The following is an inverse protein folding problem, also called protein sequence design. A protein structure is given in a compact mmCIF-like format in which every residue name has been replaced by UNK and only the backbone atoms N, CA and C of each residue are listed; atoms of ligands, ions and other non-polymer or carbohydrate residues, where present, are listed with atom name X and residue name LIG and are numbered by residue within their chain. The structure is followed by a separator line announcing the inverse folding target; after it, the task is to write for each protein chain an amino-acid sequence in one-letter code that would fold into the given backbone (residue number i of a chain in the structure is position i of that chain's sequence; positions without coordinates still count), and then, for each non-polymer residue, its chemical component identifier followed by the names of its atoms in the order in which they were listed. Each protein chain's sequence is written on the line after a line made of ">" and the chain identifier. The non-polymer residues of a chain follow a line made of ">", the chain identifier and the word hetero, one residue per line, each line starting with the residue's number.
data_IF_273488385247
#
_entry.id   IF_273488385247
#
_cell.length_a   1.000
_cell.length_b   1.000
_cell.length_c   1.000
_cell.angle_alpha   90.00
_cell.angle_beta   90.00
_cell.angle_gamma   90.00
#
_symmetry.space_group_name_H-M   'P 1'
#
loop_
_entity.id
_entity.type
_entity.pdbx_description
1 polymer ?
#
# COMPACT_ATOMS: atom_id res chain seq x y z
N UNK A 1 19.83 45.28 33.03
CA UNK A 1 19.61 43.69 32.98
C UNK A 1 19.99 43.16 33.90
N UNK A 2 19.41 41.79 34.62
CA UNK A 2 19.53 40.91 35.65
C UNK A 2 20.59 40.09 35.36
N UNK A 3 21.73 39.82 36.06
CA UNK A 3 23.04 39.00 35.73
C UNK A 3 22.14 37.94 35.15
N UNK A 4 20.97 36.98 35.52
CA UNK A 4 20.82 36.02 35.32
C UNK A 4 20.04 35.93 33.84
N UNK A 5 19.58 37.13 33.25
CA UNK A 5 18.59 37.30 31.86
C UNK A 5 19.97 37.04 31.20
N UNK A 6 21.34 37.98 31.49
CA UNK A 6 22.16 37.90 30.84
C UNK A 6 23.15 36.64 30.32
N UNK A 7 23.08 35.62 31.70
CA UNK A 7 23.81 34.39 31.77
C UNK A 7 22.81 33.85 30.08
N UNK A 8 21.64 33.81 30.40
CA UNK A 8 20.49 33.04 29.95
C UNK A 8 21.13 33.59 28.10
N UNK A 9 20.78 34.13 28.20
CA UNK A 9 21.13 35.41 26.69
C UNK A 9 22.58 34.50 25.70
N UNK A 10 23.48 34.78 26.87
CA UNK A 10 24.64 34.48 26.42
C UNK A 10 24.88 32.78 25.95
N UNK A 11 24.32 31.87 27.32
CA UNK A 11 23.95 30.63 26.64
C UNK A 11 23.27 30.27 25.38
N UNK A 12 22.34 30.59 25.73
CA UNK A 12 21.38 30.36 23.83
C UNK A 12 22.38 30.96 22.76
N UNK A 13 23.02 31.75 23.00
CA UNK A 13 23.85 32.16 21.83
C UNK A 13 25.03 31.54 21.36
N UNK A 14 25.43 30.59 22.43
CA UNK A 14 26.55 29.49 22.40
C UNK A 14 26.04 28.44 22.13
N UNK A 15 24.59 28.10 22.48
CA UNK A 15 23.75 27.07 22.08
C UNK A 15 23.73 26.84 20.70
N UNK A 16 23.81 28.31 19.83
CA UNK A 16 23.12 28.37 18.42
C UNK A 16 24.81 28.30 17.83
N UNK A 17 25.41 28.92 18.12
CA UNK A 17 26.81 28.86 17.78
C UNK A 17 27.44 27.69 17.65
N UNK A 18 27.32 26.77 18.35
CA UNK A 18 27.73 25.40 18.80
C UNK A 18 27.27 24.70 17.92
N UNK A 19 25.71 24.69 17.52
CA UNK A 19 24.50 24.35 16.58
C UNK A 19 25.20 23.93 15.29
N UNK A 20 25.18 25.57 14.93
CA UNK A 20 25.44 26.42 13.52
C UNK A 20 27.12 25.51 13.66
N UNK A 21 28.00 25.13 14.41
CA UNK A 21 29.43 24.91 13.98
C UNK A 21 29.66 23.53 13.90
N UNK A 22 28.55 22.31 14.43
CA UNK A 22 28.59 21.13 14.16
C UNK A 22 26.90 20.62 13.11
N UNK A 23 26.20 21.37 13.28
CA UNK A 23 24.98 21.01 11.90
C UNK A 23 24.91 21.87 10.43
N UNK A 24 25.41 23.07 10.63
CA UNK A 24 25.01 23.70 9.76
C UNK A 24 25.77 23.26 8.30
N UNK A 25 26.72 22.48 8.01
CA UNK A 25 27.72 22.18 7.14
C UNK A 25 27.00 20.91 6.65
N UNK A 26 26.08 20.04 7.15
CA UNK A 26 25.17 19.37 7.00
C UNK A 26 24.20 19.23 6.70
N UNK A 27 23.26 20.53 7.01
CA UNK A 27 21.91 20.80 6.60
C UNK A 27 21.42 20.86 5.16
N UNK A 28 22.06 21.25 4.30
CA UNK A 28 22.34 21.05 2.63
C UNK A 28 21.13 22.28 2.35
N UNK A 29 20.69 22.14 0.96
CA UNK A 29 19.69 23.50 1.01
C UNK A 29 18.18 23.06 1.24
N UNK A 30 17.83 21.78 1.99
CA UNK A 30 16.52 21.46 2.94
C UNK A 30 15.89 22.14 3.17
N UNK A 31 14.68 22.53 3.20
CA UNK A 31 13.92 23.76 3.92
C UNK A 31 13.41 23.16 5.49
N UNK A 32 12.98 21.91 5.28
CA UNK A 32 12.78 20.43 6.13
C UNK A 32 13.84 20.83 7.50
N UNK A 33 14.97 20.89 6.81
CA UNK A 33 16.15 20.78 8.10
C UNK A 33 16.22 23.03 8.62
N UNK A 34 16.32 22.98 7.62
CA UNK A 34 16.18 24.75 7.94
C UNK A 34 15.25 24.54 9.11
N UNK A 35 13.58 24.44 8.89
CA UNK A 35 12.69 24.51 10.02
C UNK A 35 12.59 23.77 11.10
N UNK A 36 13.07 22.61 11.22
CA UNK A 36 13.57 21.88 12.42
C UNK A 36 14.26 22.48 13.60
N UNK A 37 15.37 23.09 12.49
CA UNK A 37 16.62 23.59 13.43
C UNK A 37 16.09 24.80 14.09
N UNK A 38 15.26 25.74 13.39
CA UNK A 38 14.58 26.94 13.62
C UNK A 38 13.34 26.27 14.78
N UNK A 39 12.55 25.50 14.86
CA UNK A 39 11.69 24.88 15.84
C UNK A 39 12.55 24.41 16.97
N UNK A 40 13.82 23.72 17.31
CA UNK A 40 14.70 23.37 17.65
C UNK A 40 15.14 24.77 18.90
N UNK A 41 15.83 25.69 17.89
CA UNK A 41 16.08 26.81 18.97
C UNK A 41 15.22 27.59 19.18
N UNK A 42 13.77 27.74 18.75
CA UNK A 42 12.70 28.49 19.20
C UNK A 42 12.44 27.88 20.61
N UNK A 43 12.29 26.42 20.45
CA UNK A 43 11.97 25.43 21.75
C UNK A 43 12.91 25.69 23.11
N UNK A 44 14.09 25.81 22.76
CA UNK A 44 15.32 25.79 23.78
C UNK A 44 15.37 27.03 24.21
N UNK A 45 14.62 28.12 23.52
CA UNK A 45 14.91 29.64 23.85
C UNK A 45 13.79 30.22 24.59
N UNK A 46 12.74 29.27 24.42
CA UNK A 46 11.31 29.19 25.41
C UNK A 46 11.97 28.44 26.61
N UNK A 47 12.22 27.08 26.52
CA UNK A 47 12.14 26.37 27.91
C UNK A 47 13.44 27.56 28.85
N UNK A 48 14.54 27.86 27.78
CA UNK A 48 15.14 29.16 29.26
C UNK A 48 14.94 29.83 29.46
N UNK A 49 14.25 30.62 28.87
CA UNK A 49 12.78 31.82 29.16
C UNK A 49 12.38 31.44 29.84
N UNK A 50 11.61 30.86 30.23
CA UNK A 50 10.26 30.32 30.84
C UNK A 50 11.33 29.49 32.46
N UNK A 51 12.34 28.87 31.98
CA UNK A 51 13.43 28.52 33.54
C UNK A 51 13.20 29.51 34.37
N UNK A 52 14.01 30.70 33.39
CA UNK A 52 15.06 31.89 34.46
C UNK A 52 13.88 32.83 34.40
N UNK A 53 12.93 33.18 34.21
CA UNK A 53 11.84 33.82 34.31
C UNK A 53 10.69 32.83 35.71
N UNK A 54 10.44 31.69 36.01
CA UNK A 54 10.21 30.72 37.00
C UNK A 54 10.92 30.56 37.91
N UNK A 55 11.77 30.06 38.02
CA UNK A 55 13.04 30.06 39.45
C UNK A 55 12.93 31.21 39.68
N UNK A 56 12.90 32.26 39.60
CA UNK A 56 12.66 33.87 40.76
C UNK A 56 10.99 34.10 41.14
N UNK A 57 10.44 33.27 40.52
CA UNK A 57 9.48 33.75 41.06
C UNK A 57 8.77 32.78 41.99
N UNK A 58 9.38 31.70 41.80
CA UNK A 58 9.14 30.26 42.86
C UNK A 58 9.83 30.93 44.77
N UNK A 59 11.04 31.61 44.02
CA UNK A 59 11.53 31.94 45.26
C UNK A 59 11.22 33.16 46.10
N UNK A 60 9.86 33.88 45.60
CA UNK A 60 9.14 34.95 45.77
C UNK A 60 7.94 34.90 46.00
N UNK A 61 7.61 33.90 45.29
CA UNK A 61 5.93 33.75 45.25
C UNK A 61 5.30 33.06 46.37
N UNK A 62 4.23 33.80 47.21
CA UNK A 62 3.70 33.52 48.10
C UNK A 62 2.12 33.20 47.78
N UNK A 63 1.98 32.15 47.70
CA UNK A 63 -0.06 31.84 48.08
C UNK A 63 -1.00 33.19 48.38
N UNK A 64 -2.02 33.38 47.84
CA UNK A 64 -2.62 34.08 48.22
C UNK A 64 -3.51 34.09 49.36
N UNK A 65 -3.27 32.56 50.00
CA UNK A 65 -3.87 32.25 51.45
C UNK A 65 -5.72 32.15 50.92
N UNK A 66 -5.86 32.82 50.10
CA UNK A 66 -7.78 32.36 49.86
C UNK A 66 -7.74 30.92 48.83
N UNK A 67 -8.39 30.00 49.88
CA UNK A 67 -8.98 28.57 48.97
C UNK A 67 -10.54 29.05 47.67
N UNK A 68 -9.95 28.42 46.58
CA UNK A 68 -11.42 28.46 45.65
C UNK A 68 -12.39 27.47 46.78
N UNK A 69 -13.39 27.94 46.39
CA UNK A 69 -14.78 27.31 47.01
C UNK A 69 -14.96 26.05 46.28
N UNK A 70 -14.24 25.05 44.97
CA UNK A 70 -14.29 23.94 44.77
C UNK A 70 -13.50 23.09 45.45
N UNK A 71 -13.51 21.93 45.72
CA UNK A 71 -12.58 20.57 46.55
C UNK A 71 -12.04 19.61 45.34
N UNK A 72 -11.59 19.15 45.32
CA UNK A 72 -11.33 18.26 44.89
C UNK A 72 -10.43 16.95 45.88
N UNK A 73 -11.21 15.74 45.56
CA UNK A 73 -11.09 14.80 46.53
C UNK A 73 -10.46 14.80 47.78
N UNK A 74 -11.05 16.60 48.49
CA UNK A 74 -10.52 16.75 49.68
C UNK A 74 -9.07 17.76 49.98
N UNK A 75 -8.59 17.84 48.33
CA UNK A 75 -7.59 18.70 48.49
C UNK A 75 -8.38 20.46 47.86
N UNK A 76 -8.22 21.28 48.52
CA UNK A 76 -8.09 22.63 47.89
C UNK A 76 -7.37 23.30 47.41
N UNK A 77 -7.78 24.36 46.52
CA UNK A 77 -6.51 24.84 45.57
C UNK A 77 -6.86 26.40 46.35
N UNK A 78 -5.34 27.06 46.21
CA UNK A 78 -5.43 28.54 46.52
C UNK A 78 -5.87 29.36 44.96
N UNK A 79 -6.69 30.36 45.26
CA UNK A 79 -6.62 31.07 43.98
C UNK A 79 -5.60 32.44 43.97
N UNK A 80 -4.87 31.82 43.24
CA UNK A 80 -3.91 32.58 42.69
C UNK A 80 -4.04 33.14 40.94
N UNK A 81 -3.55 33.84 40.41
CA UNK A 81 -3.49 34.94 39.40
C UNK A 81 -2.98 33.94 38.22
N UNK A 82 -3.37 33.62 37.34
CA UNK A 82 -2.57 33.56 36.16
C UNK A 82 -1.38 33.70 35.69
N UNK A 83 -0.46 33.39 35.66
CA UNK A 83 0.79 34.11 35.38
C UNK A 83 1.01 34.45 34.07
N UNK A 84 0.71 35.46 33.68
CA UNK A 84 0.15 36.41 32.16
C UNK A 84 1.37 36.24 31.18
N UNK A 85 2.37 35.24 31.21
CA UNK A 85 3.40 34.38 30.26
C UNK A 85 2.22 33.47 30.00
N UNK A 86 1.83 32.63 31.07
CA UNK A 86 1.11 31.61 30.51
C UNK A 86 -0.04 31.48 29.74
N UNK A 87 -1.18 32.93 30.30
CA UNK A 87 -2.47 33.11 29.23
C UNK A 87 -1.66 33.29 27.44
N UNK A 88 -0.48 34.04 27.67
CA UNK A 88 -0.39 34.62 26.10
C UNK A 88 0.36 33.34 25.35
N UNK A 89 1.51 32.89 26.02
CA UNK A 89 1.40 31.41 25.59
C UNK A 89 0.60 30.27 25.07
N UNK A 90 -0.48 29.87 25.56
CA UNK A 90 -1.60 29.01 25.77
C UNK A 90 -2.67 30.02 24.82
N UNK A 91 -2.68 31.14 24.59
CA UNK A 91 -3.78 31.91 23.38
C UNK A 91 -2.92 31.66 22.43
N UNK A 92 -1.65 31.39 22.01
CA UNK A 92 -1.03 32.12 20.91
C UNK A 92 -0.47 30.69 20.80
N UNK A 93 -0.80 29.36 21.23
CA UNK A 93 -0.86 27.92 20.48
C UNK A 93 -2.02 27.60 20.11
N UNK A 94 -3.27 28.30 20.85
CA UNK A 94 -4.65 28.52 20.38
C UNK A 94 -4.53 28.49 18.78
N UNK A 95 -4.10 30.05 19.12
CA UNK A 95 -4.33 30.40 17.42
C UNK A 95 -3.54 29.87 16.16
N UNK A 96 -2.34 29.58 16.24
CA UNK A 96 -1.25 28.36 15.88
C UNK A 96 -1.94 27.05 15.55
N UNK A 97 -3.01 26.45 16.33
CA UNK A 97 -3.51 25.48 16.42
C UNK A 97 -4.44 25.24 15.19
N UNK A 98 -5.31 26.52 15.46
CA UNK A 98 -6.42 27.16 14.41
C UNK A 98 -5.95 27.17 13.30
N UNK A 99 -4.53 27.66 12.68
CA UNK A 99 -4.31 28.15 11.43
C UNK A 99 -3.78 26.72 11.01
N UNK A 100 -2.93 26.13 11.76
CA UNK A 100 -2.18 24.32 11.18
C UNK A 100 -3.64 23.95 11.07
N UNK A 101 -4.66 23.33 11.74
CA UNK A 101 -5.47 22.77 11.37
C UNK A 101 -6.78 23.25 10.23
N UNK A 102 -6.58 24.55 10.17
CA UNK A 102 -7.69 25.28 8.86
C UNK A 102 -7.07 25.60 7.80
N UNK A 103 -6.06 26.48 7.56
CA UNK A 103 -4.72 26.39 6.46
C UNK A 103 -3.48 25.65 6.43
N UNK A 104 -2.78 25.80 7.40
CA UNK A 104 -1.23 24.71 7.05
C UNK A 104 -1.47 23.41 6.78
N UNK A 105 -2.40 22.81 7.25
CA UNK A 105 -2.26 21.05 7.07
C UNK A 105 -4.56 20.54 6.96
N UNK A 106 -4.05 20.21 5.80
CA UNK A 106 -3.47 19.00 5.07
C UNK A 106 -3.10 20.14 3.98
N UNK A 107 -3.84 21.08 3.46
CA UNK A 107 -3.74 21.69 2.22
C UNK A 107 -2.23 22.21 1.72
N UNK A 108 -1.47 22.79 2.19
CA UNK A 108 -0.14 23.76 2.22
C UNK A 108 1.37 22.65 3.08
N UNK A 109 0.63 22.19 4.08
CA UNK A 109 1.90 21.44 5.18
C UNK A 109 2.57 20.71 4.39
N UNK A 110 3.95 20.66 4.45
CA UNK A 110 4.92 19.28 4.17
C UNK A 110 4.32 18.34 5.17
N UNK A 111 4.15 17.62 4.34
CA UNK A 111 4.14 15.91 5.06
C UNK A 111 4.57 14.94 4.33
N UNK A 112 4.95 14.11 5.67
CA UNK A 112 6.09 12.71 5.41
C UNK A 112 5.50 11.78 4.68
N UNK A 113 4.03 11.53 4.74
CA UNK A 113 3.20 11.00 3.52
C UNK A 113 3.57 11.72 1.70
N UNK A 114 3.38 12.79 1.99
CA UNK A 114 3.79 13.35 0.58
C UNK A 114 4.87 13.88 0.18
N UNK A 115 5.98 13.17 1.20
CA UNK A 115 7.42 13.12 0.78
C UNK A 115 7.91 11.54 0.80
N UNK A 116 7.05 10.81 1.26
CA UNK A 116 7.30 8.94 1.21
C UNK A 116 6.88 8.87 -0.50
N UNK A 117 5.48 9.28 -1.11
CA UNK A 117 4.78 9.03 -2.13
C UNK A 117 5.82 9.73 -3.04
N UNK A 118 6.58 10.65 -2.94
CA UNK A 118 7.55 11.42 -3.60
C UNK A 118 8.73 10.58 -4.17
N UNK A 119 9.07 10.26 -3.12
CA UNK A 119 10.55 9.28 -2.94
C UNK A 119 10.25 7.83 -3.28
N UNK A 120 9.10 7.04 -3.19
CA UNK A 120 8.82 6.23 -3.59
C UNK A 120 8.63 6.09 -5.17
N UNK A 121 8.20 7.37 -5.91
CA UNK A 121 7.80 7.75 -7.24
C UNK A 121 9.16 8.14 -7.83
N UNK A 122 10.06 8.57 -7.18
CA UNK A 122 11.49 9.06 -7.96
C UNK A 122 12.38 7.31 -7.87
N UNK A 123 12.62 6.58 -6.65
CA UNK A 123 12.66 5.08 -6.37
C UNK A 123 12.19 4.68 -7.66
N UNK A 124 11.12 4.47 -7.93
CA UNK A 124 10.44 3.28 -9.11
C UNK A 124 11.04 3.61 -10.45
N UNK A 125 10.62 4.87 -10.85
CA UNK A 125 11.11 5.45 -11.95
C UNK A 125 12.40 5.51 -12.39
N UNK A 126 13.42 5.54 -11.22
CA UNK A 126 14.87 4.78 -11.64
C UNK A 126 15.01 3.44 -11.27
N UNK A 127 14.27 2.61 -10.93
CA UNK A 127 14.62 1.33 -10.96
C UNK A 127 13.56 1.01 -11.91
N UNK A 128 12.42 1.52 -13.04
CA UNK A 128 12.19 1.22 -14.11
C UNK A 128 12.81 1.43 -15.20
N UNK A 129 14.05 2.49 -15.24
CA UNK A 129 15.05 2.79 -16.17
C UNK A 129 16.19 1.84 -15.72
N UNK A 130 16.62 1.42 -14.87
CA UNK A 130 17.57 0.27 -14.54
C UNK A 130 17.13 -0.46 -15.05
N UNK A 131 16.15 -1.49 -15.32
CA UNK A 131 15.53 -2.70 -15.76
C UNK A 131 14.70 -2.73 -16.48
N UNK A 132 14.40 -1.60 -17.56
CA UNK A 132 13.84 -1.72 -18.74
C UNK A 132 13.89 -2.59 -19.77
N UNK A 133 15.49 -3.25 -19.46
CA UNK A 133 16.32 -4.08 -20.73
C UNK A 133 16.61 -5.46 -20.29
N UNK A 134 16.03 -5.76 -19.06
CA UNK A 134 16.52 -7.69 -18.63
C UNK A 134 16.33 -8.21 -19.70
N UNK A 135 16.87 -9.25 -19.89
CA UNK A 135 16.81 -10.99 -20.18
C UNK A 135 15.52 -11.39 -19.54
N UNK A 136 15.18 -12.35 -20.55
CA UNK A 136 13.89 -13.15 -19.74
C UNK A 136 14.67 -13.92 -18.37
N UNK A 137 15.62 -14.74 -18.42
CA UNK A 137 16.45 -15.24 -16.85
C UNK A 137 16.51 -14.14 -16.39
N UNK A 138 17.04 -13.31 -16.10
CA UNK A 138 16.77 -12.26 -15.16
C UNK A 138 15.36 -11.95 -14.50
N UNK A 139 14.68 -11.61 -15.55
CA UNK A 139 13.05 -11.49 -15.03
C UNK A 139 12.72 -12.54 -14.33
N UNK A 140 12.84 -13.53 -14.48
CA UNK A 140 12.02 -14.95 -14.08
C UNK A 140 13.05 -14.96 -12.70
N UNK A 141 14.03 -14.58 -12.14
CA UNK A 141 15.05 -14.73 -11.20
C UNK A 141 14.47 -13.58 -9.96
N UNK A 142 14.39 -12.46 -10.85
CA UNK A 142 13.56 -11.18 -10.01
C UNK A 142 11.58 -11.51 -9.74
N UNK A 143 11.56 -11.83 -10.79
CA UNK A 143 9.50 -12.45 -10.37
C UNK A 143 9.76 -13.33 -9.18
N UNK A 144 10.78 -14.80 -9.10
CA UNK A 144 10.57 -15.38 -7.64
C UNK A 144 11.30 -14.21 -6.86
N UNK A 145 12.03 -13.56 -6.79
CA UNK A 145 12.38 -13.04 -5.40
C UNK A 145 11.03 -12.51 -4.90
N UNK A 146 10.53 -11.52 -5.86
CA UNK A 146 8.57 -10.80 -5.44
C UNK A 146 8.04 -11.65 -5.61
N UNK A 147 7.74 -12.93 -5.91
CA UNK A 147 7.09 -14.07 -5.76
C UNK A 147 6.96 -14.54 -4.14
N UNK A 148 8.55 -14.77 -3.73
CA UNK A 148 8.45 -15.45 -2.07
C UNK A 148 7.91 -14.18 -1.15
N UNK A 149 8.18 -12.97 -1.35
CA UNK A 149 7.78 -12.09 -0.33
C UNK A 149 6.23 -11.65 -0.67
N UNK A 150 5.80 -11.82 -1.67
CA UNK A 150 4.77 -11.03 -1.90
C UNK A 150 3.09 -12.31 -1.86
N UNK A 151 3.19 -12.76 -2.62
CA UNK A 151 2.76 -14.00 -2.74
C UNK A 151 2.86 -15.34 -2.60
N UNK A 152 3.26 -15.91 -2.40
CA UNK A 152 4.17 -17.06 -1.25
C UNK A 152 3.12 -17.13 0.21
N UNK A 153 2.94 -15.85 0.78
CA UNK A 153 2.02 -16.27 1.69
C UNK A 153 0.64 -16.72 1.86
N UNK A 154 0.59 -16.52 0.16
CA UNK A 154 -1.48 -17.19 0.19
C UNK A 154 -0.90 -18.64 -0.82
N UNK A 155 0.10 -18.63 -1.90
CA UNK A 155 0.19 -19.06 -2.42
C UNK A 155 1.06 -20.58 -2.01
N UNK A 156 1.88 -20.27 -1.17
CA UNK A 156 3.12 -21.21 -0.55
C UNK A 156 4.57 -20.71 -1.55
N UNK A 157 5.58 -21.58 -1.16
CA UNK A 157 6.52 -21.33 -1.35
C UNK A 157 6.87 -22.12 -2.55
N UNK A 158 6.50 -23.05 -3.24
CA UNK A 158 5.94 -24.12 -4.30
C UNK A 158 5.07 -23.86 -5.23
N UNK A 159 4.15 -22.58 -4.97
CA UNK A 159 3.37 -22.23 -5.44
C UNK A 159 1.89 -22.65 -5.60
N UNK A 160 1.89 -23.95 -4.66
CA UNK A 160 1.07 -25.00 -4.61
C UNK A 160 -0.68 -24.88 -4.70
N UNK A 161 -0.49 -23.61 -3.87
CA UNK A 161 -1.89 -22.78 -2.85
C UNK A 161 -2.47 -23.21 -1.89
N UNK A 162 -1.34 -23.86 -1.12
CA UNK A 162 -1.22 -24.30 0.71
C UNK A 162 -2.39 -24.97 0.61
N UNK A 163 -3.05 -26.24 0.17
CA UNK A 163 -4.08 -27.33 0.46
C UNK A 163 -5.57 -26.25 -0.39
N UNK A 164 -5.15 -25.42 -1.44
CA UNK A 164 -6.37 -24.78 -1.16
C UNK A 164 -6.83 -23.44 -0.90
N UNK A 165 -5.66 -23.10 0.04
CA UNK A 165 -5.99 -21.72 0.79
C UNK A 165 -6.05 -20.25 -0.56
N UNK A 166 -5.47 -20.93 -1.77
CA UNK A 166 -5.76 -20.18 -2.60
C UNK A 166 -5.17 -20.63 -4.08
N UNK A 167 -5.57 -20.59 -5.09
CA UNK A 167 -4.86 -21.03 -6.52
C UNK A 167 -3.12 -21.32 -6.36
N UNK A 168 -3.25 -23.25 -7.00
CA UNK A 168 -2.31 -23.62 -7.31
C UNK A 168 -1.69 -22.86 -8.98
N UNK A 169 -0.33 -22.31 -8.79
CA UNK A 169 0.19 -21.78 -10.08
C UNK A 169 0.79 -22.92 -10.86
N UNK A 170 1.22 -24.16 -10.01
CA UNK A 170 1.70 -24.83 -11.16
C UNK A 170 1.12 -25.49 -12.46
N UNK A 171 -0.12 -25.34 -11.92
CA UNK A 171 -1.49 -26.19 -13.06
C UNK A 171 -2.08 -24.81 -13.34
N UNK A 172 -2.38 -24.60 -14.75
CA UNK A 172 -3.12 -23.51 -15.23
C UNK A 172 -4.71 -23.04 -14.75
N UNK A 173 -5.64 -24.41 -15.02
CA UNK A 173 -6.60 -24.79 -13.85
C UNK A 173 -6.94 -26.01 -13.71
N UNK A 174 -7.37 -25.84 -12.09
CA UNK A 174 -8.21 -26.97 -12.02
C UNK A 174 -9.53 -27.42 -12.17
N UNK A 175 -9.68 -29.35 -11.99
CA UNK A 175 -11.47 -28.98 -12.64
C UNK A 175 -12.46 -28.27 -12.03
N UNK A 176 -12.20 -28.37 -10.32
CA UNK A 176 -13.40 -27.98 -9.80
C UNK A 176 -13.28 -26.59 -9.78
N UNK A 177 -12.32 -25.89 -10.10
CA UNK A 177 -12.34 -24.31 -10.71
C UNK A 177 -13.62 -23.83 -11.87
N UNK A 178 -12.74 -24.29 -12.83
CA UNK A 178 -13.66 -25.13 -14.36
C UNK A 178 -14.84 -25.05 -14.02
N UNK A 179 -15.52 -26.22 -13.40
CA UNK A 179 -16.80 -26.23 -13.32
C UNK A 179 -17.54 -24.76 -12.12
N UNK A 180 -16.35 -24.55 -11.62
CA UNK A 180 -17.37 -23.30 -10.49
C UNK A 180 -17.65 -22.36 -11.76
N UNK A 181 -16.62 -21.97 -12.71
CA UNK A 181 -16.75 -20.81 -13.57
C UNK A 181 -17.86 -21.27 -14.51
N UNK A 182 -17.60 -22.04 -15.30
CA UNK A 182 -18.75 -22.44 -15.78
C UNK A 182 -20.62 -22.27 -15.64
N UNK A 183 -20.53 -22.94 -14.13
CA UNK A 183 -21.59 -22.55 -13.36
C UNK A 183 -22.41 -20.90 -13.42
N UNK A 184 -21.04 -20.29 -12.36
CA UNK A 184 -21.92 -19.43 -12.07
C UNK A 184 -20.77 -17.96 -13.07
N UNK A 185 -20.48 -18.00 -13.92
CA UNK A 185 -19.81 -17.35 -14.84
C UNK A 185 -18.38 -16.41 -14.21
N UNK A 186 -17.54 -15.39 -14.66
CA UNK A 186 -16.60 -14.64 -14.22
C UNK A 186 -16.65 -13.51 -14.48
N UNK A 187 -16.08 -12.40 -13.36
CA UNK A 187 -16.24 -11.08 -13.60
C UNK A 187 -15.02 -10.70 -15.01
N UNK A 188 -15.24 -9.79 -15.18
CA UNK A 188 -14.24 -9.24 -16.26
C UNK A 188 -12.84 -8.58 -15.65
N UNK A 189 -12.10 -9.68 -15.69
CA UNK A 189 -10.57 -9.37 -15.61
C UNK A 189 -9.61 -8.76 -16.33
N UNK A 190 -10.34 -7.45 -17.24
CA UNK A 190 -9.65 -6.30 -17.29
C UNK A 190 -10.41 -7.14 -18.79
N UNK A 191 -10.95 -7.59 -19.15
CA UNK A 191 -11.87 -7.93 -20.68
C UNK A 191 -13.31 -7.10 -20.81
N UNK A 192 -13.54 -6.73 -22.14
CA UNK A 192 -14.73 -5.81 -22.47
C UNK A 192 -16.14 -6.93 -22.10
N UNK A 193 -15.92 -7.88 -22.14
CA UNK A 193 -17.62 -9.10 -21.41
C UNK A 193 -17.17 -9.87 -19.99
N UNK A 194 -17.63 -10.22 -19.51
CA UNK A 194 -17.77 -11.16 -18.31
C UNK A 194 -17.56 -12.52 -19.62
N UNK A 195 -17.06 -13.72 -18.58
CA UNK A 195 -17.36 -15.20 -18.76
C UNK A 195 -18.93 -15.29 -18.44
N UNK A 196 -19.94 -15.66 -19.48
CA UNK A 196 -21.45 -16.00 -19.06
C UNK A 196 -21.66 -17.22 -17.95
N UNK A 197 -22.32 -17.22 -17.02
CA UNK A 197 -22.46 -18.45 -16.41
C UNK A 197 -23.54 -19.37 -17.66
N UNK A 198 -23.86 -20.99 -16.91
CA UNK A 198 -24.18 -21.72 -17.90
C UNK A 198 -25.28 -21.94 -18.66
N UNK A 199 -25.96 -20.90 -18.20
CA UNK A 199 -27.70 -20.33 -18.46
C UNK A 199 -27.36 -19.72 -20.13
N UNK A 200 -25.81 -18.93 -20.39
CA UNK A 200 -25.73 -18.26 -21.25
C UNK A 200 -24.59 -19.19 -22.53
N UNK A 201 -24.46 -20.27 -21.95
CA UNK A 201 -23.23 -21.42 -22.73
C UNK A 201 -24.02 -22.29 -23.16
N UNK A 202 -23.75 -21.99 -24.75
CA UNK A 202 -25.14 -23.08 -25.81
C UNK A 202 -23.50 -23.73 -26.73
N UNK A 203 -23.76 -25.24 -26.45
CA UNK A 203 -23.48 -26.37 -27.67
C UNK A 203 -23.84 -25.87 -28.76
N UNK A 204 -23.02 -24.90 -29.81
CA UNK A 204 -23.80 -25.44 -31.29
C UNK A 204 -23.70 -26.36 -31.92
N UNK A 205 -22.84 -27.61 -31.42
CA UNK A 205 -22.91 -29.00 -32.27
C UNK A 205 -24.51 -29.89 -31.80
N UNK A 206 -24.63 -29.35 -30.67
CA UNK A 206 -26.31 -29.88 -30.01
C UNK A 206 -27.74 -28.70 -29.99
N UNK A 207 -26.71 -27.75 -30.71
CA UNK A 207 -27.52 -26.59 -30.72
C UNK A 207 -29.10 -26.57 -29.00
N UNK A 208 -27.96 -26.77 -27.87
CA UNK A 208 -28.60 -27.12 -26.65
C UNK A 208 -27.64 -26.10 -25.62
N UNK A 209 -28.81 -25.97 -24.63
CA UNK A 209 -27.42 -25.25 -23.38
C UNK A 209 -26.73 -26.57 -22.86
N UNK A 210 -25.19 -26.27 -22.35
CA UNK A 210 -24.75 -26.81 -22.03
C UNK A 210 -25.02 -27.60 -20.54
N UNK A 211 -25.03 -29.23 -20.66
CA UNK A 211 -25.38 -30.25 -19.68
C UNK A 211 -24.72 -30.04 -18.80
N UNK A 212 -24.73 -31.04 -17.41
CA UNK A 212 -24.05 -31.25 -16.70
C UNK A 212 -22.95 -32.13 -16.92
N UNK A 213 -23.25 -33.55 -17.38
CA UNK A 213 -22.42 -34.41 -17.92
C UNK A 213 -21.25 -33.84 -18.95
N UNK A 214 -21.55 -32.81 -20.32
CA UNK A 214 -20.72 -31.91 -20.92
C UNK A 214 -20.07 -31.22 -20.10
N UNK A 215 -20.43 -30.52 -19.14
CA UNK A 215 -19.74 -29.62 -17.92
C UNK A 215 -18.16 -30.20 -17.59
N UNK A 216 -18.96 -31.29 -17.42
CA UNK A 216 -17.83 -32.37 -16.27
C UNK A 216 -16.78 -32.92 -17.14
N UNK A 217 -17.26 -33.57 -18.27
CA UNK A 217 -16.11 -33.45 -19.71
C UNK A 217 -15.23 -32.98 -19.94
N UNK A 218 -15.88 -31.57 -20.09
CA UNK A 218 -15.28 -30.60 -20.38
C UNK A 218 -14.07 -29.54 -19.67
N UNK A 219 -14.42 -30.15 -18.52
CA UNK A 219 -14.14 -29.35 -17.67
C UNK A 219 -12.39 -30.36 -17.26
N UNK A 220 -12.62 -31.69 -17.25
CA UNK A 220 -11.61 -32.89 -17.28
C UNK A 220 -10.80 -32.40 -18.56
N UNK A 221 -11.24 -32.42 -20.05
CA UNK A 221 -10.61 -31.62 -21.06
C UNK A 221 -9.58 -30.54 -20.60
N UNK A 222 -10.12 -29.59 -20.10
CA UNK A 222 -9.57 -28.27 -20.26
C UNK A 222 -8.32 -28.60 -18.96
N UNK A 223 -8.63 -29.43 -17.79
CA UNK A 223 -7.70 -29.34 -17.04
C UNK A 223 -6.72 -30.53 -17.38
N UNK A 224 -6.85 -30.93 -18.20
CA UNK A 224 -5.93 -32.40 -18.51
C UNK A 224 -5.09 -32.11 -19.67
N UNK A 225 -5.00 -30.23 -20.07
CA UNK A 225 -4.74 -29.72 -20.84
C UNK A 225 -4.92 -29.49 -22.16
N UNK A 226 -6.40 -30.17 -22.57
CA UNK A 226 -6.99 -29.98 -23.86
C UNK A 226 -6.58 -31.23 -24.33
N UNK A 227 -5.83 -32.60 -23.85
CA UNK A 227 -5.26 -33.54 -24.20
C UNK A 227 -6.19 -34.89 -24.03
N UNK A 228 -6.35 -35.48 -25.35
CA UNK A 228 -7.35 -36.53 -25.54
C UNK A 228 -8.67 -35.89 -26.49
N UNK A 229 -9.85 -37.19 -26.51
CA UNK A 229 -10.94 -36.10 -26.71
C UNK A 229 -11.91 -36.54 -26.25
N UNK A 230 -12.40 -37.11 -24.70
CA UNK A 230 -13.64 -36.69 -24.37
C UNK A 230 -13.48 -34.89 -23.86
N UNK A 231 -14.49 -34.40 -24.15
CA UNK A 231 -14.72 -33.11 -23.63
C UNK A 231 -14.41 -32.17 -24.88
N UNK A 232 -13.57 -32.87 -25.74
CA UNK A 232 -12.71 -31.88 -27.27
C UNK A 232 -13.49 -30.96 -27.95
N UNK A 233 -15.08 -32.22 -28.19
CA UNK A 233 -16.36 -31.29 -29.34
C UNK A 233 -17.31 -30.09 -28.36
N UNK A 234 -17.20 -30.74 -26.94
CA UNK A 234 -17.98 -29.55 -26.01
C UNK A 234 -17.31 -28.50 -25.82
N UNK A 235 -15.52 -28.43 -25.91
CA UNK A 235 -14.78 -26.96 -26.07
C UNK A 235 -15.11 -26.65 -27.31
N UNK A 236 -14.84 -27.11 -28.36
CA UNK A 236 -15.32 -26.58 -29.94
C UNK A 236 -16.48 -26.26 -29.92
N UNK A 237 -17.43 -26.89 -29.67
CA UNK A 237 -18.73 -26.59 -29.87
C UNK A 237 -19.31 -25.35 -28.88
N UNK A 238 -18.59 -24.78 -27.57
CA UNK A 238 -18.95 -23.78 -26.38
C UNK A 238 -17.62 -22.97 -26.06
N UNK A 239 -16.62 -23.41 -26.08
CA UNK A 239 -15.98 -22.66 -25.36
C UNK A 239 -14.64 -21.84 -26.43
N UNK A 240 -14.54 -22.24 -27.54
CA UNK A 240 -13.76 -22.19 -28.46
C UNK A 240 -13.43 -20.84 -29.32
N UNK A 241 -15.08 -20.40 -29.52
CA UNK A 241 -15.42 -19.13 -30.12
C UNK A 241 -15.24 -18.22 -29.01
N UNK A 242 -14.85 -18.24 -27.94
CA UNK A 242 -14.42 -17.25 -26.86
C UNK A 242 -12.41 -16.92 -26.66
N UNK A 243 -12.52 -18.64 -26.14
CA UNK A 243 -10.77 -18.93 -25.63
C UNK A 243 -10.24 -19.42 -27.07
N UNK A 244 -10.64 -19.48 -28.30
CA UNK A 244 -9.45 -19.76 -29.07
C UNK A 244 -9.95 -21.78 -29.28
N UNK A 245 -9.39 -22.41 -30.40
CA UNK A 245 -9.67 -23.72 -31.01
C UNK A 245 -8.64 -24.15 -30.01
N UNK A 246 -7.44 -23.74 -29.76
CA UNK A 246 -6.15 -24.07 -28.84
C UNK A 246 -6.66 -23.56 -27.00
N UNK A 247 -7.02 -22.93 -27.06
CA UNK A 247 -7.59 -22.62 -25.99
C UNK A 247 -6.70 -21.16 -24.97
N UNK A 248 -5.97 -20.92 -26.17
CA UNK A 248 -4.62 -19.74 -26.03
C UNK A 248 -5.68 -18.36 -25.11
N UNK A 249 -6.47 -18.29 -25.89
CA UNK A 249 -7.26 -16.88 -25.36
C UNK A 249 -7.29 -16.50 -27.21
N UNK A 250 -7.97 -15.40 -26.96
CA UNK A 250 -8.09 -13.96 -27.92
C UNK A 250 -8.07 -12.74 -27.26
N UNK A 251 -7.39 -11.78 -27.68
CA UNK A 251 -7.07 -10.14 -27.76
C UNK A 251 -7.83 -9.52 -27.27
N UNK A 252 -8.46 -8.66 -26.32
CA UNK A 252 -9.64 -8.03 -26.20
C UNK A 252 -11.10 -8.90 -25.84
N UNK A 253 -10.91 -10.39 -26.12
CA UNK A 253 -11.97 -11.15 -25.97
C UNK A 253 -11.72 -12.00 -24.87
N UNK A 254 -11.13 -12.97 -24.78
CA UNK A 254 -11.19 -14.25 -23.23
C UNK A 254 -9.46 -14.19 -23.06
N UNK A 255 -9.53 -14.42 -21.58
CA UNK A 255 -7.97 -15.40 -21.26
C UNK A 255 -7.59 -16.35 -21.84
N UNK A 256 -6.35 -16.83 -21.59
CA UNK A 256 -6.18 -17.79 -22.08
C UNK A 256 -6.09 -19.07 -21.14
N UNK A 257 -6.74 -19.95 -21.52
CA UNK A 257 -7.23 -21.38 -20.48
C UNK A 257 -6.24 -22.34 -20.62
N UNK A 258 -5.33 -22.16 -21.19
CA UNK A 258 -4.55 -23.36 -21.33
C UNK A 258 -3.05 -23.14 -20.98
N UNK A 259 -2.37 -22.33 -20.90
CA UNK A 259 -1.68 -21.97 -20.17
C UNK A 259 -1.35 -20.40 -19.47
N UNK A 260 -0.49 -20.27 -18.40
CA UNK A 260 -0.37 -19.00 -17.86
C UNK A 260 0.51 -18.51 -19.28
N UNK A 261 0.43 -17.11 -19.42
CA UNK A 261 0.65 -16.13 -19.86
C UNK A 261 1.32 -14.68 -19.13
N UNK A 262 2.16 -13.69 -19.70
CA UNK A 262 2.37 -13.03 -18.90
C UNK A 262 1.36 -11.48 -19.02
N UNK A 263 0.28 -11.45 -19.89
CA UNK A 263 -0.68 -10.79 -20.19
C UNK A 263 -1.70 -11.18 -18.48
N UNK A 264 -2.04 -12.50 -18.95
CA UNK A 264 -3.07 -12.68 -18.03
C UNK A 264 -2.28 -12.55 -16.54
N UNK A 265 -0.86 -12.79 -16.23
CA UNK A 265 -0.54 -12.59 -15.08
C UNK A 265 -0.96 -11.17 -14.20
N UNK A 266 -0.16 -10.52 -15.78
CA UNK A 266 -0.68 -8.64 -15.21
C UNK A 266 -2.21 -8.23 -15.22
N UNK A 267 -3.42 -8.77 -15.99
CA UNK A 267 -4.89 -8.57 -15.67
C UNK A 267 -5.27 -8.66 -14.32
N UNK A 268 -4.37 -10.19 -13.98
CA UNK A 268 -4.91 -10.97 -12.40
C UNK A 268 -4.38 -9.56 -11.70
N UNK A 269 -3.35 -9.61 -11.78
CA UNK A 269 -2.68 -8.57 -10.86
C UNK A 269 -3.03 -6.61 -10.79
N UNK A 270 -3.44 -6.25 -11.90
CA UNK A 270 -4.20 -5.31 -11.51
C UNK A 270 -5.42 -5.26 -11.31
N UNK A 271 -6.17 -5.87 -11.34
CA UNK A 271 -7.80 -6.14 -11.36
C UNK A 271 -7.93 -7.15 -9.98
N UNK A 272 -7.34 -7.75 -9.34
CA UNK A 272 -7.33 -8.60 -8.50
C UNK A 272 -8.33 -9.94 -9.22
N UNK A 273 -8.64 -11.00 -8.66
CA UNK A 273 -9.35 -11.97 -9.19
C UNK A 273 -10.74 -12.69 -7.73
N UNK A 274 -11.72 -12.78 -8.13
CA UNK A 274 -12.90 -13.33 -7.13
C UNK A 274 -13.16 -14.86 -8.11
N UNK A 275 -13.29 -15.73 -7.29
CA UNK A 275 -13.57 -16.98 -7.91
C UNK A 275 -14.26 -18.03 -6.71
N UNK A 276 -13.90 -19.41 -6.76
CA UNK A 276 -14.40 -20.31 -6.20
C UNK A 276 -13.38 -20.67 -4.74
N UNK A 277 -12.23 -20.52 -4.61
CA UNK A 277 -11.20 -20.06 -3.81
C UNK A 277 -11.61 -19.31 -2.52
N UNK A 278 -11.82 -17.73 -3.20
CA UNK A 278 -12.09 -16.60 -2.84
C UNK A 278 -11.81 -15.25 -3.17
N UNK A 279 -11.38 -14.54 -2.94
CA UNK A 279 -11.19 -13.15 -3.36
C UNK A 279 -8.83 -12.82 -3.14
N UNK A 280 -8.48 -12.86 -3.95
CA UNK A 280 -7.03 -12.07 -4.51
C UNK A 280 -7.00 -10.85 -5.19
N UNK A 281 -6.68 -9.95 -3.96
CA UNK A 281 -6.31 -8.36 -4.25
C UNK A 281 -5.65 -8.10 -5.80
N UNK A 282 -6.27 -7.29 -5.47
CA UNK A 282 -5.21 -6.09 -7.39
C UNK A 282 -3.81 -5.74 -6.25
N UNK A 283 -2.79 -6.04 -6.77
CA UNK A 283 -1.55 -5.44 -6.50
C UNK A 283 -0.55 -4.31 -7.44
N UNK A 284 -1.45 -3.17 -6.84
CA UNK A 284 -1.26 -1.71 -7.91
C UNK A 284 -0.19 -0.69 -7.51
N UNK A 285 0.49 -1.68 -6.37
CA UNK A 285 1.71 -1.14 -5.72
C UNK A 285 2.88 -1.62 -6.29
N UNK A 286 3.16 -2.42 -7.25
CA UNK A 286 4.02 -3.28 -8.03
C UNK A 286 4.27 -2.14 -9.50
N UNK A 287 5.16 -2.12 -9.93
CA UNK A 287 5.79 -1.14 -11.05
C UNK A 287 5.56 -2.10 -12.08
N UNK A 288 5.79 -1.56 -13.40
CA UNK A 288 5.78 -2.50 -14.38
C UNK A 288 6.64 -3.66 -14.69
N UNK A 289 7.79 -3.57 -14.29
CA UNK A 289 8.87 -4.07 -14.77
C UNK A 289 8.60 -5.20 -13.53
N UNK A 290 8.18 -5.11 -12.24
CA UNK A 290 7.81 -5.98 -11.57
C UNK A 290 6.74 -7.21 -11.99
N UNK A 291 5.91 -6.56 -12.40
CA UNK A 291 4.66 -6.94 -12.83
C UNK A 291 4.99 -8.13 -14.19
N UNK A 292 6.03 -7.66 -14.87
CA UNK A 292 6.68 -8.49 -15.98
C UNK A 292 7.64 -9.74 -15.51
N UNK A 293 8.23 -9.28 -14.44
CA UNK A 293 9.35 -10.13 -13.79
C UNK A 293 8.07 -11.24 -13.41
N UNK A 294 6.94 -10.85 -12.46
CA UNK A 294 5.91 -11.89 -11.94
C UNK A 294 5.14 -12.72 -13.03
N UNK A 295 5.29 -12.25 -14.38
CA UNK A 295 4.47 -13.03 -15.36
C UNK A 295 5.42 -13.95 -16.10
N UNK A 296 6.68 -13.29 -16.30
CA UNK A 296 7.60 -14.78 -16.92
C UNK A 296 7.84 -15.73 -15.47
N UNK A 297 8.01 -15.30 -14.07
CA UNK A 297 8.47 -16.37 -13.52
C UNK A 297 7.00 -17.16 -13.15
N UNK A 298 5.39 -17.30 -13.29
CA UNK A 298 4.37 -17.72 -13.25
C UNK A 298 4.43 -18.55 -14.37
N UNK A 299 4.73 -18.00 -15.26
CA UNK A 299 4.64 -18.71 -16.37
C UNK A 299 5.72 -19.87 -16.71
N UNK A 300 6.65 -19.24 -16.23
CA UNK A 300 7.83 -20.90 -16.13
C UNK A 300 7.82 -21.94 -14.63
N UNK A 301 7.07 -21.53 -13.98
CA UNK A 301 6.11 -22.16 -13.53
C UNK A 301 5.02 -23.62 -13.60
N UNK A 302 4.69 -23.38 -14.64
CA UNK A 302 3.50 -23.80 -15.34
C UNK A 302 4.07 -24.89 -16.69
N UNK A 303 5.47 -24.87 -16.47
CA UNK A 303 5.62 -25.42 -17.90
C UNK A 303 6.12 -26.99 -17.53
#
# INVERSE_FOLDING_TARGET
>A
MNKLMVFGVVFVAALLGLTWVIAGGQMGDDIVNKLAMLGAVATATIAIFVALKYIRQMQTDKASGKLADENWDGIGEYKNELPFGWAVIFLGLNIWAIWYFLAGYPVNAYSQIGEYNEDVAAHDAKFEAQHANMDEETLKEMGGSIFIVQCAPCHGLQADGIDGKAANLTVRLEEKTIKHVINNGQGMLGYPAPMPDRNGLMNMNTNALITDAEIDAVAKYVAGGMKGTEGADVFAGTCAACHGPDGKGMEMVAPSIADFNPTLVADVLKHGKKGAIGAMPAFNNLTEVQVKALGAYVTDLSK
#
